data_IF_367640570618
#
_entry.id   IF_367640570618
#
_cell.length_a   1.000
_cell.length_b   1.000
_cell.length_c   1.000
_cell.angle_alpha   90.00
_cell.angle_beta   90.00
_cell.angle_gamma   90.00
#
_symmetry.space_group_name_H-M   'P 1'
#
loop_
_entity.id
_entity.type
_entity.pdbx_description
1 polymer ?
#
# COMPACT_ATOMS: atom_id res chain seq x y z
N UNK A 1 15.72 16.32 11.09
CA UNK A 1 14.95 15.51 11.58
C UNK A 1 13.82 16.05 10.02
N UNK A 2 13.14 15.27 9.74
CA UNK A 2 12.32 16.25 8.27
C UNK A 2 11.05 15.37 9.29
N UNK A 3 10.13 16.74 9.38
CA UNK A 3 8.70 16.32 10.28
C UNK A 3 7.86 15.71 9.22
N UNK A 4 7.28 14.24 9.54
CA UNK A 4 6.28 13.30 8.96
C UNK A 4 5.36 14.39 7.78
N UNK A 5 5.30 14.83 8.08
CA UNK A 5 3.88 15.74 7.33
C UNK A 5 4.76 16.46 5.86
N UNK A 6 6.27 16.68 6.23
CA UNK A 6 7.32 16.70 4.94
C UNK A 6 7.33 16.04 4.35
N UNK A 7 7.76 14.50 4.91
CA UNK A 7 7.79 13.65 4.23
C UNK A 7 6.98 13.20 2.99
N UNK A 8 5.64 13.27 3.22
CA UNK A 8 4.39 13.13 2.41
C UNK A 8 4.56 13.67 1.46
N UNK A 9 4.94 14.88 1.36
CA UNK A 9 4.85 16.29 0.36
C UNK A 9 6.30 15.58 -0.42
N UNK A 10 7.08 15.76 0.00
CA UNK A 10 8.78 14.82 -0.73
C UNK A 10 8.74 14.29 -1.41
N UNK A 11 8.00 12.69 -1.00
CA UNK A 11 7.82 11.73 -1.64
C UNK A 11 6.85 12.22 -2.77
N UNK A 12 5.60 12.78 -2.91
CA UNK A 12 4.87 13.17 -3.93
C UNK A 12 6.30 13.93 -5.64
N UNK A 13 6.85 14.93 -4.68
CA UNK A 13 7.97 15.25 -5.78
C UNK A 13 8.77 14.17 -6.31
N UNK A 14 9.20 13.51 -5.49
CA UNK A 14 10.24 11.94 -6.09
C UNK A 14 9.34 11.36 -6.93
N UNK A 15 7.91 11.17 -6.96
CA UNK A 15 7.47 10.26 -7.96
C UNK A 15 7.27 10.99 -9.22
N UNK A 16 6.55 12.29 -9.02
CA UNK A 16 6.45 12.68 -10.34
C UNK A 16 8.01 12.91 -11.29
N UNK A 17 8.99 13.34 -10.10
CA UNK A 17 10.08 13.17 -10.80
C UNK A 17 10.49 11.52 -11.51
N UNK A 18 10.44 10.77 -10.69
CA UNK A 18 11.14 9.13 -11.11
C UNK A 18 10.01 9.25 -12.97
N UNK A 19 8.79 9.58 -12.45
CA UNK A 19 7.61 9.21 -13.67
C UNK A 19 8.26 9.93 -15.14
N UNK A 20 8.94 11.15 -14.91
CA UNK A 20 9.25 11.76 -15.87
C UNK A 20 10.74 10.75 -16.50
N UNK A 21 11.60 10.11 -15.82
CA UNK A 21 12.14 9.08 -16.41
C UNK A 21 11.98 8.00 -16.83
N UNK A 22 10.84 7.54 -16.03
CA UNK A 22 10.22 6.07 -16.67
C UNK A 22 10.11 5.04 -15.87
N UNK A 23 8.71 4.37 -16.08
CA UNK A 23 7.84 3.38 -15.52
C UNK A 23 9.32 2.82 -14.64
N UNK A 24 10.00 2.09 -14.82
CA UNK A 24 11.20 1.41 -14.76
C UNK A 24 11.78 2.23 -13.65
N UNK A 25 12.37 3.23 -13.15
CA UNK A 25 12.84 3.90 -12.18
C UNK A 25 12.16 4.25 -11.05
N UNK A 26 10.74 4.44 -11.32
CA UNK A 26 9.41 4.93 -10.23
C UNK A 26 9.30 3.37 -9.87
N UNK A 27 9.36 2.07 -10.75
CA UNK A 27 9.32 0.77 -10.28
C UNK A 27 10.34 0.55 -9.24
N UNK A 28 11.43 0.52 -9.63
CA UNK A 28 13.00 0.49 -8.78
C UNK A 28 12.58 0.88 -7.70
N UNK A 29 12.26 2.55 -7.59
CA UNK A 29 12.14 3.02 -6.01
C UNK A 29 11.26 2.47 -5.17
N UNK A 30 10.01 1.72 -5.44
CA UNK A 30 9.32 1.06 -4.64
C UNK A 30 9.79 0.10 -4.11
N UNK A 31 10.46 -0.98 -4.95
CA UNK A 31 10.98 -1.98 -4.84
C UNK A 31 12.29 -1.29 -3.74
N UNK A 32 13.13 -0.74 -3.71
CA UNK A 32 13.59 0.04 -2.73
C UNK A 32 12.93 0.61 -1.30
N UNK A 33 12.21 0.73 -1.29
CA UNK A 33 11.34 1.17 -0.51
C UNK A 33 10.80 -0.39 0.46
N UNK A 34 10.31 -1.05 -0.58
CA UNK A 34 9.88 -2.31 0.02
C UNK A 34 10.61 -3.38 0.76
N UNK A 35 12.29 -3.52 -0.29
CA UNK A 35 13.47 -3.68 0.55
C UNK A 35 13.89 -3.22 1.87
N UNK A 36 13.61 -2.26 2.04
CA UNK A 36 13.87 -1.08 3.50
C UNK A 36 12.26 -1.51 4.52
N UNK A 37 11.25 -1.62 3.99
CA UNK A 37 10.25 -2.51 4.78
C UNK A 37 10.60 -3.45 5.73
N UNK A 38 10.63 -4.62 4.41
CA UNK A 38 10.73 -5.69 5.15
C UNK A 38 11.68 -5.81 5.99
N UNK A 39 12.91 -5.05 6.55
CA UNK A 39 13.30 -5.41 8.18
C UNK A 39 12.72 -4.83 9.32
N UNK A 40 11.42 -4.58 8.90
CA UNK A 40 10.41 -4.03 10.21
C UNK A 40 9.13 -4.58 10.13
N UNK A 41 8.98 -5.78 8.94
CA UNK A 41 7.51 -6.32 8.64
C UNK A 41 7.92 -7.76 8.60
N UNK A 42 8.63 -8.16 7.92
CA UNK A 42 8.90 -9.54 7.71
C UNK A 42 9.12 -10.77 8.90
N UNK A 43 10.29 -10.38 10.28
CA UNK A 43 9.97 -11.51 11.12
C UNK A 43 8.70 -11.31 11.39
N UNK A 44 7.41 -10.18 11.37
CA UNK A 44 6.21 -10.30 12.27
C UNK A 44 5.76 -11.61 11.57
N UNK A 45 6.17 -11.07 10.01
CA UNK A 45 5.11 -11.97 9.43
C UNK A 45 5.41 -13.70 9.48
N UNK A 46 6.58 -13.79 8.99
CA UNK A 46 7.76 -15.15 9.29
C UNK A 46 7.08 -15.60 10.93
N UNK A 47 7.38 -15.39 11.56
CA UNK A 47 6.63 -15.72 13.30
C UNK A 47 5.23 -16.13 13.71
N UNK A 48 4.45 -14.78 13.26
CA UNK A 48 3.40 -14.78 13.83
C UNK A 48 2.12 -14.69 12.80
N UNK A 49 2.34 -14.40 11.43
CA UNK A 49 1.59 -14.56 9.94
C UNK A 49 0.95 -13.68 10.06
N UNK A 50 -0.64 -13.53 9.97
CA UNK A 50 -1.67 -12.34 10.06
C UNK A 50 -1.63 -11.92 11.45
N UNK A 51 -1.86 -12.26 12.77
CA UNK A 51 -1.14 -11.62 13.63
C UNK A 51 -0.14 -10.85 13.56
N UNK A 52 1.00 -10.82 12.94
CA UNK A 52 2.33 -10.36 13.35
C UNK A 52 1.76 -9.20 12.24
N UNK A 53 1.30 -9.50 10.90
CA UNK A 53 0.65 -8.51 9.81
C UNK A 53 -0.24 -7.09 10.77
N UNK A 54 -1.55 -7.89 11.69
CA UNK A 54 -2.10 -7.05 12.40
C UNK A 54 -1.49 -5.89 13.69
N UNK A 55 -0.28 -7.00 14.04
CA UNK A 55 0.34 -6.08 15.13
C UNK A 55 1.35 -4.89 14.31
N UNK A 56 1.62 -5.28 13.43
CA UNK A 56 2.68 -4.01 12.56
C UNK A 56 1.44 -3.12 12.21
N UNK A 57 0.59 -3.31 11.86
CA UNK A 57 -0.30 -2.31 11.34
C UNK A 57 -1.07 -1.61 12.33
N UNK A 58 -1.45 -1.89 13.37
CA UNK A 58 -1.86 -1.89 14.79
C UNK A 58 -0.79 -0.25 15.31
N UNK A 59 0.95 -0.46 14.95
CA UNK A 59 1.29 0.57 15.55
C UNK A 59 1.10 1.30 14.39
N UNK A 60 1.06 1.19 13.28
CA UNK A 60 1.34 2.28 12.55
C UNK A 60 -0.20 3.21 12.58
N UNK A 61 -1.14 2.25 12.32
CA UNK A 61 -2.46 2.79 12.59
C UNK A 61 -2.45 4.19 13.78
N UNK A 62 -1.80 3.92 15.20
CA UNK A 62 -1.72 4.52 16.15
C UNK A 62 -0.69 5.98 15.77
N UNK A 63 0.47 5.62 15.10
CA UNK A 63 1.67 6.39 15.18
C UNK A 63 1.40 7.56 14.12
N UNK A 64 0.89 7.34 13.11
CA UNK A 64 0.07 7.86 11.81
C UNK A 64 -0.83 9.02 12.23
N UNK A 65 -2.02 8.16 13.44
CA UNK A 65 -2.72 9.05 13.54
C UNK A 65 -4.25 8.48 11.87
N UNK A 66 -4.19 7.32 11.44
CA UNK A 66 -4.92 7.03 10.66
C UNK A 66 -6.45 6.84 10.86
N UNK A 67 -7.57 7.24 10.00
CA UNK A 67 -8.54 6.58 10.28
C UNK A 67 -8.47 5.54 9.39
N UNK A 68 -8.17 4.49 10.15
CA UNK A 68 -8.02 3.09 9.83
C UNK A 68 -8.76 1.93 10.85
N UNK A 69 -9.56 0.84 10.31
CA UNK A 69 -10.27 -0.37 10.70
C UNK A 69 -9.20 -1.34 10.70
N UNK A 70 -8.82 -2.24 11.60
CA UNK A 70 -8.25 -3.45 11.27
C UNK A 70 -8.78 -4.65 11.20
N UNK A 71 -9.28 -5.32 11.08
CA UNK A 71 -10.27 -6.54 11.16
C UNK A 71 -9.83 -7.55 10.70
N UNK A 72 -8.74 -8.69 12.23
CA UNK A 72 -8.36 -10.17 12.37
C UNK A 72 -9.07 -11.17 11.83
N UNK A 73 -9.11 -11.77 10.61
CA UNK A 73 -9.93 -13.01 10.90
C UNK A 73 -8.62 -14.49 10.72
N UNK A 74 -9.64 -15.21 10.89
CA UNK A 74 -8.63 -16.47 10.48
C UNK A 74 -8.22 -17.12 9.27
N UNK A 75 -8.42 -16.87 8.02
CA UNK A 75 -8.31 -16.67 6.90
C UNK A 75 -7.67 -15.75 6.12
N UNK A 76 -8.14 -14.68 6.88
CA UNK A 76 -7.39 -13.11 6.20
C UNK A 76 -7.30 -12.18 7.45
N UNK A 77 -6.40 -11.04 6.46
CA UNK A 77 -6.53 -9.37 7.41
C UNK A 77 -7.29 -8.62 6.79
N UNK A 78 -8.01 -7.79 6.97
CA UNK A 78 -8.69 -6.26 6.39
C UNK A 78 -7.99 -5.18 7.03
N UNK A 79 -8.29 -4.19 6.08
CA UNK A 79 -7.70 -2.72 6.28
C UNK A 79 -8.42 -2.22 5.85
N UNK A 80 -9.58 -1.17 6.12
CA UNK A 80 -10.20 -0.30 5.60
C UNK A 80 -9.83 1.33 5.94
N UNK A 81 -9.14 1.70 5.21
CA UNK A 81 -8.86 3.07 5.58
C UNK A 81 -9.64 3.88 4.91
N UNK A 82 -10.35 4.70 6.01
CA UNK A 82 -11.24 5.72 5.69
C UNK A 82 -10.82 7.17 5.66
N UNK A 83 -9.71 7.68 6.35
CA UNK A 83 -9.17 8.75 5.81
C UNK A 83 -7.12 8.47 6.51
N UNK A 84 -6.48 7.84 5.07
CA UNK A 84 -5.28 8.35 4.60
C UNK A 84 -4.68 9.68 4.71
N UNK A 85 -3.21 9.46 5.86
CA UNK A 85 -3.12 10.74 6.50
C UNK A 85 -2.02 10.91 5.12
N UNK A 86 -1.52 10.32 4.26
CA UNK A 86 -0.31 10.07 3.26
C UNK A 86 -1.41 11.15 1.97
N UNK A 87 -2.24 10.56 1.36
CA UNK A 87 -3.09 11.33 0.68
C UNK A 87 -3.36 11.98 0.92
N UNK A 88 -4.20 12.78 2.28
CA UNK A 88 -4.95 13.73 2.63
C UNK A 88 -3.55 14.83 2.70
N UNK A 89 -2.55 14.86 2.65
CA UNK A 89 -1.46 15.54 2.98
C UNK A 89 -0.83 15.84 1.62
N UNK A 90 -0.70 15.00 0.77
CA UNK A 90 -0.47 15.36 -0.88
C UNK A 90 -1.32 16.42 -1.15
N UNK A 91 -2.94 15.99 -1.12
CA UNK A 91 -3.63 16.65 -1.44
C UNK A 91 -3.80 18.10 -1.32
N UNK A 92 -3.98 18.43 0.33
CA UNK A 92 -3.17 19.63 1.08
C UNK A 92 -1.71 20.38 0.92
N UNK A 93 -1.31 20.60 -0.01
CA UNK A 93 0.14 20.93 -0.63
C UNK A 93 0.29 21.94 -1.31
N UNK A 94 0.97 22.78 -1.81
CA UNK A 94 0.88 23.80 -2.73
C UNK A 94 1.29 23.43 -4.14
N UNK A 95 1.83 22.16 -4.19
CA UNK A 95 2.21 21.31 -5.57
C UNK A 95 1.06 20.11 -5.59
N UNK A 96 0.96 20.13 -6.96
CA UNK A 96 -0.23 19.20 -7.48
C UNK A 96 0.06 17.37 -7.17
N UNK A 97 -0.44 16.89 -6.49
CA UNK A 97 -0.54 15.97 -6.49
C UNK A 97 -0.03 14.67 -7.60
N UNK A 98 0.87 13.82 -7.09
CA UNK A 98 0.72 13.18 -8.08
C UNK A 98 -0.08 11.98 -8.53
N UNK A 99 -0.35 12.01 -9.89
CA UNK A 99 -1.74 11.10 -10.29
C UNK A 99 -2.15 10.25 -9.81
N UNK A 100 -0.68 8.92 -9.61
CA UNK A 100 -0.65 7.86 -9.26
C UNK A 100 -0.38 7.99 -7.91
N UNK A 101 -0.45 8.79 -7.18
CA UNK A 101 0.30 8.88 -5.76
C UNK A 101 0.33 7.44 -5.07
N UNK A 102 -1.54 7.14 -5.14
CA UNK A 102 -1.26 6.01 -4.16
C UNK A 102 -0.83 4.60 -4.58
N UNK A 103 -0.32 4.52 -5.98
CA UNK A 103 0.17 2.80 -6.31
C UNK A 103 1.50 2.97 -5.77
N UNK A 104 1.74 3.64 -4.78
CA UNK A 104 2.92 3.41 -4.00
C UNK A 104 2.54 2.14 -2.63
N UNK A 105 1.56 2.46 -2.31
CA UNK A 105 1.29 1.14 -0.84
C UNK A 105 1.27 0.16 -1.64
N UNK A 106 0.60 0.02 -2.91
CA UNK A 106 0.49 -1.62 -3.34
C UNK A 106 2.16 -1.85 -3.88
N UNK A 107 3.13 -1.09 -4.56
CA UNK A 107 4.64 -1.18 -5.09
C UNK A 107 5.19 -1.88 -3.82
N UNK A 108 5.06 -0.98 -2.46
CA UNK A 108 5.82 -1.47 -1.59
C UNK A 108 5.45 -2.58 -0.75
N UNK A 109 4.20 -2.69 -0.86
CA UNK A 109 3.58 -4.01 0.20
C UNK A 109 3.37 -5.66 -0.61
N UNK A 110 2.91 -5.45 -2.12
CA UNK A 110 2.87 -6.17 -2.65
C UNK A 110 4.15 -7.52 -2.80
N UNK A 111 5.42 -6.41 -2.86
CA UNK A 111 7.01 -7.33 -3.11
C UNK A 111 6.78 -8.29 -1.33
N UNK A 112 6.30 -7.38 -0.73
CA UNK A 112 6.76 -8.20 0.31
C UNK A 112 5.81 -9.44 0.64
N UNK A 113 4.83 -9.08 0.20
CA UNK A 113 3.40 -10.21 0.39
C UNK A 113 3.92 -12.14 -0.82
N UNK A 114 4.23 -11.16 -2.29
CA UNK A 114 4.87 -12.18 -2.83
C UNK A 114 6.01 -13.32 -2.58
N UNK A 115 6.80 -13.00 -1.62
CA UNK A 115 7.92 -13.32 -0.27
C UNK A 115 7.33 -14.29 0.83
N UNK A 116 6.13 -14.17 0.78
CA UNK A 116 5.50 -14.58 2.58
C UNK A 116 4.52 -15.51 2.16
N UNK A 117 4.04 -16.06 0.87
CA UNK A 117 3.18 -17.00 0.99
C UNK A 117 1.33 -16.53 0.68
N UNK A 118 1.49 -15.22 1.47
CA UNK A 118 0.17 -14.48 1.41
C UNK A 118 -0.22 -14.00 0.45
N UNK A 119 -1.51 -13.80 -0.15
CA UNK A 119 -2.21 -13.04 -1.51
C UNK A 119 -2.92 -11.63 -1.19
N UNK A 120 -2.05 -10.73 -1.55
CA UNK A 120 -2.63 -9.35 -1.73
C UNK A 120 -3.60 -9.48 -2.14
N UNK A 121 -4.70 -8.52 -1.94
CA UNK A 121 -5.58 -7.69 -2.91
C UNK A 121 -5.23 -6.15 -2.66
N UNK A 122 -5.56 -4.98 -3.19
CA UNK A 122 -5.26 -3.52 -2.84
C UNK A 122 -6.23 -3.05 -3.56
N UNK A 123 -7.08 -2.72 -3.36
CA UNK A 123 -8.42 -1.69 -3.79
C UNK A 123 -7.77 -0.64 -3.20
N UNK A 124 -7.38 0.62 -4.20
CA UNK A 124 -7.43 1.86 -3.87
C UNK A 124 -8.45 2.73 -3.91
N UNK A 125 -9.75 2.22 -4.39
CA UNK A 125 -11.28 3.07 -4.63
C UNK A 125 -10.95 3.98 -5.88
N UNK A 126 -10.29 4.98 -5.15
CA UNK A 126 -9.92 5.72 -5.75
C UNK A 126 -8.59 6.82 -5.46
N UNK A 127 -8.02 7.31 -7.01
CA UNK A 127 -7.00 7.94 -6.46
C UNK A 127 -6.60 9.52 -6.14
N UNK A 128 -7.91 9.90 -5.54
CA UNK A 128 -8.51 11.51 -5.43
C UNK A 128 -9.12 11.25 -3.78
N UNK A 129 -9.58 10.46 -3.44
CA UNK A 129 -10.75 10.33 -2.16
C UNK A 129 -9.36 9.69 -1.25
N UNK A 130 -8.70 10.19 0.05
CA UNK A 130 -8.43 9.45 0.82
C UNK A 130 -8.57 8.14 1.58
N UNK A 131 -9.15 7.18 1.03
CA UNK A 131 -9.88 5.85 1.07
C UNK A 131 -9.19 4.49 0.29
N UNK A 132 -9.26 3.79 1.22
CA UNK A 132 -8.49 2.20 0.38
C UNK A 132 -8.94 1.18 0.66
N UNK A 133 -8.81 -0.04 0.68
CA UNK A 133 -9.23 -1.67 1.04
C UNK A 133 -8.04 -2.08 0.84
N UNK A 134 -7.23 -2.59 1.76
CA UNK A 134 -6.16 -3.71 1.68
C UNK A 134 -6.58 -5.03 2.46
N UNK A 135 -7.03 -6.16 1.55
CA UNK A 135 -7.10 -7.26 2.15
C UNK A 135 -5.98 -8.67 1.74
N UNK A 136 -5.35 -8.89 3.05
CA UNK A 136 -4.11 -9.93 3.04
C UNK A 136 -4.75 -11.56 3.35
N UNK A 137 -5.12 -12.83 2.09
CA UNK A 137 -5.64 -14.01 2.25
C UNK A 137 -4.00 -14.82 2.91
N UNK A 138 -4.75 -16.14 3.27
CA UNK A 138 -3.67 -17.30 2.89
C UNK A 138 -4.21 -17.93 1.94
N UNK A 139 -5.16 -17.95 1.29
CA UNK A 139 -5.45 -18.52 -0.12
C UNK A 139 -6.30 -17.94 -1.37
N UNK A 140 -5.03 -18.16 -1.58
CA UNK A 140 -5.53 -17.70 -3.09
C UNK A 140 -6.47 -17.31 -3.69
N UNK A 141 -7.46 -18.36 -3.68
CA UNK A 141 -8.63 -18.46 -4.62
C UNK A 141 -9.68 -17.45 -3.57
N UNK A 142 -9.75 -17.30 -2.85
CA UNK A 142 -9.99 -16.31 -1.82
C UNK A 142 -9.76 -14.67 -2.48
N UNK A 143 -7.95 -14.55 -2.62
CA UNK A 143 -7.73 -13.70 -2.87
C UNK A 143 -8.16 -13.05 -4.66
N UNK A 144 -8.54 -13.90 -5.37
CA UNK A 144 -9.15 -13.85 -6.73
C UNK A 144 -10.03 -13.47 -6.63
N UNK A 145 -10.88 -14.49 -5.74
CA UNK A 145 -12.43 -13.42 -5.41
C UNK A 145 -12.71 -12.17 -4.92
N UNK A 146 -12.09 -11.80 -4.24
CA UNK A 146 -12.08 -10.34 -3.64
C UNK A 146 -11.24 -9.60 -4.71
N UNK A 147 -10.73 -9.85 -5.31
CA UNK A 147 -10.22 -9.11 -6.48
C UNK A 147 -11.11 -8.80 -7.58
N UNK A 148 -12.46 -9.62 -7.74
CA UNK A 148 -13.13 -9.44 -8.54
C UNK A 148 -14.48 -8.11 -8.39
N UNK A 149 -14.35 -7.99 -6.87
CA UNK A 149 -14.76 -6.96 -6.09
C UNK A 149 -14.45 -5.79 -5.66
N UNK A 150 -12.97 -5.27 -6.30
CA UNK A 150 -12.35 -3.86 -6.02
C UNK A 150 -12.90 -2.99 -6.88
N UNK A 151 -12.76 -2.20 -6.84
CA UNK A 151 -12.96 -0.64 -7.69
C UNK A 151 -12.12 -0.22 -8.23
N UNK A 152 -10.82 0.07 -7.95
CA UNK A 152 -9.52 -0.04 -7.94
C UNK A 152 -8.43 -0.81 -7.69
N UNK A 153 -8.49 -2.20 -8.69
CA UNK A 153 -7.36 -3.14 -8.63
C UNK A 153 -5.70 -2.55 -8.30
N UNK A 154 -5.10 -2.25 -7.69
CA UNK A 154 -3.80 -2.15 -7.92
C UNK A 154 -2.70 -3.36 -8.00
N UNK A 155 -1.87 -2.69 -8.91
CA UNK A 155 -0.65 -3.64 -9.08
C UNK A 155 0.80 -3.02 -8.47
N UNK A 156 1.96 -4.01 -8.92
CA UNK A 156 3.08 -3.69 -8.27
C UNK A 156 4.15 -4.23 -8.85
N UNK A 157 5.30 -4.08 -9.08
CA UNK A 157 6.57 -4.60 -9.53
C UNK A 157 6.32 -6.06 -9.45
N UNK A 158 6.35 -7.01 -10.30
CA UNK A 158 6.09 -8.44 -10.62
C UNK A 158 4.49 -8.45 -10.76
N UNK A 159 3.39 -7.92 -10.20
CA UNK A 159 2.52 -8.16 -10.48
C UNK A 159 1.64 -7.11 -11.30
N UNK A 160 1.14 -6.80 -12.38
CA UNK A 160 0.96 -6.08 -12.89
C UNK A 160 -1.03 -6.28 -12.71
N UNK A 161 -1.47 -4.96 -12.55
CA UNK A 161 -3.21 -4.95 -11.93
C UNK A 161 -3.92 -5.70 -13.50
N UNK A 162 -4.93 -6.41 -13.23
CA UNK A 162 -5.45 -6.58 -14.93
C UNK A 162 -6.29 -5.39 -15.34
N UNK A 163 -5.49 -5.13 -16.82
CA UNK A 163 -6.11 -4.07 -17.89
C UNK A 163 -7.77 -3.85 -17.25
N UNK A 164 -8.10 -3.00 -16.16
CA UNK A 164 -9.65 -2.62 -15.78
C UNK A 164 -9.73 -1.08 -16.07
N UNK A 165 -10.27 -0.62 -16.82
CA UNK A 165 -10.57 1.19 -16.84
C UNK A 165 -9.96 1.63 -18.30
N UNK A 166 -10.69 1.78 -19.22
CA UNK A 166 -10.50 2.91 -20.32
C UNK A 166 -11.07 4.03 -19.44
#
# INVERSE_FOLDING_TARGET
MIPSDHFTRFYNEVFKFLETQGEADLELYWLEISKNQEKHILELIETRGLAGMYQYWSVIKDEENCGLDLDLHEDRLELHMHACPSLAKAMDNDAKPMTRYCDHCAGWIGPIMDKTGYHLVYDAISRTEPRCVMKVFKDPAKAREAEASAQLLMGWPGRKSGEGGR
#
